data_IF_510647358032
#
_entry.id   IF_510647358032
#
_cell.length_a   1.000
_cell.length_b   1.000
_cell.length_c   1.000
_cell.angle_alpha   90.00
_cell.angle_beta   90.00
_cell.angle_gamma   90.00
#
_symmetry.space_group_name_H-M   'P 1'
#
loop_
_entity.id
_entity.type
_entity.pdbx_description
1 polymer ?
#
# COMPACT_ATOMS: atom_id res chain seq x y z
N UNK A 1 23.33 6.11 -29.12
CA UNK A 1 22.22 5.61 -28.60
C UNK A 1 22.07 4.45 -27.98
N UNK A 2 22.54 3.14 -28.42
CA UNK A 2 22.21 1.95 -27.24
C UNK A 2 22.75 1.85 -26.01
N UNK A 3 24.15 2.20 -26.00
CA UNK A 3 24.66 2.33 -24.58
C UNK A 3 24.23 3.35 -23.70
N UNK A 4 23.36 4.40 -24.22
CA UNK A 4 22.57 5.08 -23.47
C UNK A 4 21.51 4.64 -23.41
N UNK A 5 20.87 4.09 -23.26
CA UNK A 5 19.08 3.25 -23.93
C UNK A 5 19.57 2.08 -22.38
N UNK A 6 20.51 1.40 -22.91
CA UNK A 6 21.12 0.22 -21.38
C UNK A 6 21.43 0.86 -20.22
N UNK A 7 22.30 2.26 -20.09
CA UNK A 7 22.38 2.78 -19.45
C UNK A 7 21.18 3.12 -18.12
N UNK A 8 20.18 3.84 -18.95
CA UNK A 8 19.52 4.43 -18.30
C UNK A 8 17.88 2.76 -17.65
N UNK A 9 18.03 1.83 -18.68
CA UNK A 9 17.60 0.50 -18.35
C UNK A 9 17.84 0.00 -17.10
N UNK A 10 19.48 -0.16 -17.21
CA UNK A 10 20.15 -0.60 -15.94
C UNK A 10 19.69 0.31 -14.73
N UNK A 11 19.88 1.72 -14.72
CA UNK A 11 19.18 2.69 -13.75
C UNK A 11 17.87 2.19 -13.28
N UNK A 12 16.81 2.13 -14.02
CA UNK A 12 15.41 1.96 -13.62
C UNK A 12 15.14 0.27 -13.55
N UNK A 13 16.18 -0.15 -13.39
CA UNK A 13 15.70 -1.40 -13.27
C UNK A 13 16.23 -1.59 -11.70
N UNK A 14 17.50 -0.87 -11.56
CA UNK A 14 18.40 -1.12 -10.19
C UNK A 14 17.50 -0.13 -9.29
N UNK A 15 16.87 0.89 -9.39
CA UNK A 15 16.09 1.93 -8.62
C UNK A 15 14.65 1.28 -8.63
N UNK A 16 13.86 0.17 -9.44
CA UNK A 16 13.11 -0.85 -9.14
C UNK A 16 13.46 -1.89 -8.23
N UNK A 17 14.72 -2.63 -8.23
CA UNK A 17 15.47 -3.30 -7.27
C UNK A 17 15.35 -3.02 -6.01
N UNK A 18 15.72 -1.61 -5.98
CA UNK A 18 16.10 -0.87 -4.41
C UNK A 18 14.77 -0.51 -3.85
N UNK A 19 13.61 -0.01 -4.40
CA UNK A 19 12.01 0.38 -4.23
C UNK A 19 11.70 -1.36 -4.18
N UNK A 20 12.06 -2.20 -3.29
CA UNK A 20 11.23 -3.14 -2.74
C UNK A 20 10.36 -2.38 -1.45
N UNK A 21 9.25 -1.91 -2.46
CA UNK A 21 8.33 -1.14 -1.38
C UNK A 21 7.77 -2.41 -0.43
N UNK A 22 8.44 -2.28 0.60
CA UNK A 22 8.23 -3.75 1.69
C UNK A 22 6.81 -3.03 1.76
N UNK A 23 6.04 -3.87 1.72
CA UNK A 23 4.51 -3.58 1.57
C UNK A 23 4.52 -3.93 3.28
N UNK A 24 4.08 -3.11 4.04
CA UNK A 24 4.57 -2.98 5.63
C UNK A 24 3.48 -4.12 6.20
N UNK A 25 2.58 -4.75 5.26
CA UNK A 25 1.93 -5.70 5.90
C UNK A 25 1.60 -6.57 4.51
N UNK A 26 1.37 -7.84 4.29
CA UNK A 26 1.15 -8.46 3.51
C UNK A 26 -0.44 -8.20 3.60
N UNK A 27 -1.60 -8.02 2.74
CA UNK A 27 -2.98 -8.32 2.42
C UNK A 27 -3.71 -9.28 3.85
N UNK A 28 -3.06 -10.15 4.38
CA UNK A 28 -3.75 -10.86 5.64
C UNK A 28 -3.54 -10.43 6.97
N UNK A 29 -2.26 -9.74 6.84
CA UNK A 29 -1.87 -8.99 7.79
C UNK A 29 -2.42 -7.68 8.48
N UNK A 30 -2.87 -7.06 7.10
CA UNK A 30 -3.81 -6.10 7.13
C UNK A 30 -5.17 -6.35 7.42
N UNK A 31 -5.81 -7.01 6.75
CA UNK A 31 -6.99 -7.59 7.34
C UNK A 31 -7.21 -7.80 8.70
N UNK A 32 -5.86 -8.69 9.48
CA UNK A 32 -6.01 -8.71 11.05
C UNK A 32 -6.20 -7.63 11.60
N UNK A 33 -5.31 -6.64 11.20
CA UNK A 33 -5.47 -5.19 11.89
C UNK A 33 -6.86 -4.64 11.55
N UNK A 34 -6.68 -4.57 10.47
CA UNK A 34 -8.70 -4.14 10.45
C UNK A 34 -9.49 -4.89 11.18
N UNK A 35 -9.87 -5.80 11.61
CA UNK A 35 -10.47 -6.74 12.25
C UNK A 35 -10.65 -6.62 13.76
N UNK A 36 -9.14 -6.53 13.97
CA UNK A 36 -9.09 -5.66 15.53
C UNK A 36 -10.03 -4.39 15.68
N UNK A 37 -9.96 -3.09 14.73
CA UNK A 37 -10.78 -1.97 15.01
C UNK A 37 -12.17 -2.48 14.99
N UNK A 38 -13.16 -4.00 14.72
CA UNK A 38 -14.22 -4.21 15.03
C UNK A 38 -15.10 -3.43 15.82
N UNK A 39 -14.29 -2.75 17.05
CA UNK A 39 -15.49 -1.92 18.38
C UNK A 39 -15.31 -0.60 17.46
N UNK A 40 -14.80 -0.39 17.03
CA UNK A 40 -14.62 0.99 16.63
C UNK A 40 -15.11 1.44 15.14
N UNK A 41 -14.91 0.26 14.15
CA UNK A 41 -15.47 0.38 12.77
C UNK A 41 -16.17 -0.72 12.54
N UNK A 42 -17.42 -1.30 13.19
CA UNK A 42 -18.17 -2.10 12.60
C UNK A 42 -17.65 -2.63 11.26
N UNK A 43 -17.75 -4.20 11.10
CA UNK A 43 -17.70 -4.79 9.62
C UNK A 43 -18.67 -4.69 8.78
N UNK A 44 -19.96 -4.36 9.29
CA UNK A 44 -21.26 -4.14 8.71
C UNK A 44 -20.97 -2.39 7.82
N UNK A 45 -20.23 -2.18 8.62
CA UNK A 45 -20.17 -0.19 7.96
C UNK A 45 -19.12 -0.21 6.71
N UNK A 46 -20.08 0.68 5.55
CA UNK A 46 -19.19 1.21 4.76
C UNK A 46 -18.15 1.07 4.81
N UNK A 47 -17.88 1.86 5.85
CA UNK A 47 -16.10 2.25 6.09
C UNK A 47 -15.19 1.38 6.06
N UNK A 48 -15.59 0.37 6.62
CA UNK A 48 -15.20 -1.07 6.54
C UNK A 48 -15.06 -1.95 5.38
N UNK A 49 -16.12 -1.71 4.66
CA UNK A 49 -16.15 -2.24 3.11
C UNK A 49 -15.31 -1.83 1.95
N UNK A 50 -15.38 0.30 2.09
CA UNK A 50 -14.53 0.67 1.75
C UNK A 50 -13.08 0.00 1.96
N UNK A 51 -12.58 0.33 3.34
CA UNK A 51 -10.92 -0.03 3.28
C UNK A 51 -10.37 -1.04 2.76
N UNK A 52 -11.58 -2.51 2.58
CA UNK A 52 -11.07 -3.82 2.62
C UNK A 52 -10.64 -3.51 1.23
N UNK A 53 -11.78 -3.18 0.15
CA UNK A 53 -11.30 -2.82 -1.40
C UNK A 53 -10.22 -2.18 -1.78
N UNK A 54 -10.04 -1.40 -0.84
CA UNK A 54 -8.13 -0.20 -0.98
C UNK A 54 -7.57 -1.48 -0.85
N UNK A 55 -7.36 -2.32 0.31
CA UNK A 55 -6.87 -3.08 0.78
C UNK A 55 -6.51 -4.34 0.04
N UNK A 56 -7.55 -4.74 -0.92
CA UNK A 56 -7.23 -6.06 -1.46
C UNK A 56 -6.55 -5.32 -2.69
N UNK A 57 -6.78 -3.95 -3.23
CA UNK A 57 -6.07 -3.44 -4.56
C UNK A 57 -4.73 -2.92 -4.27
N UNK A 58 -3.67 -3.64 -5.07
CA UNK A 58 -2.29 -3.44 -4.61
C UNK A 58 -1.87 -1.76 -4.76
N UNK A 59 -2.57 -1.29 -5.87
CA UNK A 59 -1.81 0.44 -6.50
C UNK A 59 -2.68 1.07 -5.25
N UNK A 60 -4.13 0.90 -5.08
CA UNK A 60 -4.81 1.52 -4.01
C UNK A 60 -3.76 1.58 -2.68
N UNK A 61 -3.87 0.26 -2.42
CA UNK A 61 -3.07 -0.25 -0.75
C UNK A 61 -2.11 0.66 -0.68
N UNK A 62 -0.93 1.13 -1.84
CA UNK A 62 0.33 1.55 -1.31
C UNK A 62 0.09 3.45 -1.22
N UNK A 63 -1.08 3.89 -1.86
CA UNK A 63 -1.45 5.17 -2.03
C UNK A 63 -2.31 5.12 -0.31
N UNK A 64 -3.11 4.34 -0.19
CA UNK A 64 -3.94 4.71 1.45
C UNK A 64 -2.88 4.40 2.57
N UNK A 65 -1.92 3.57 1.96
CA UNK A 65 -0.77 3.02 3.94
C UNK A 65 0.34 4.80 3.96
N UNK A 66 0.57 4.95 2.42
CA UNK A 66 1.28 6.47 2.84
C UNK A 66 0.88 7.77 2.99
N UNK A 67 -0.68 7.41 3.83
CA UNK A 67 -1.81 8.73 3.85
C UNK A 67 -0.97 9.33 5.29
N UNK A 68 -0.28 10.25 5.25
CA UNK A 68 0.64 11.13 6.23
C UNK A 68 -0.11 10.70 7.54
N UNK A 69 0.01 9.86 8.76
CA UNK A 69 -0.33 9.67 10.53
C UNK A 69 -0.96 11.06 10.56
N UNK A 70 -0.63 12.25 10.71
CA UNK A 70 -0.88 13.64 10.72
C UNK A 70 -2.65 14.14 10.04
N UNK A 71 -2.43 13.42 9.00
CA UNK A 71 -3.82 13.99 8.67
C UNK A 71 -4.94 12.73 8.81
N UNK A 72 -4.54 11.54 9.85
CA UNK A 72 -5.32 10.73 10.27
C UNK A 72 -6.06 10.93 11.46
N UNK A 73 -5.52 12.26 12.02
CA UNK A 73 -6.22 12.52 13.40
C UNK A 73 -6.85 13.90 13.46
N UNK A 74 -7.25 14.20 12.39
CA UNK A 74 -7.55 15.60 12.34
C UNK A 74 -9.62 15.47 11.49
#
# INVERSE_FOLDING_TARGET
MEKLCNAAKNMSQATSSLTHVIDPYSIPQAIKVFDSMSEEVPETSPLYFLSLRLLLNKDKRIMFLSINPKIRAL
#
